data_IF_465383887935
#
_entry.id   IF_465383887935
#
_cell.length_a   1.000
_cell.length_b   1.000
_cell.length_c   1.000
_cell.angle_alpha   90.00
_cell.angle_beta   90.00
_cell.angle_gamma   90.00
#
_symmetry.space_group_name_H-M   'P 1'
#
loop_
_entity.id
_entity.type
_entity.pdbx_description
1 polymer ?
#
# COMPACT_ATOMS: atom_id res chain seq x y z
N UNK A 1 -2.46 15.79 -14.58
CA UNK A 1 -2.98 14.12 -15.19
C UNK A 1 -3.58 13.64 -14.20
N UNK A 2 -4.98 13.54 -13.30
CA UNK A 2 -5.84 13.35 -12.29
C UNK A 2 -5.96 11.87 -12.83
N UNK A 3 -5.88 11.18 -12.17
CA UNK A 3 -6.10 9.83 -12.11
C UNK A 3 -5.86 8.85 -11.07
N UNK A 4 -7.38 8.81 -10.37
CA UNK A 4 -7.55 7.63 -9.41
C UNK A 4 -8.82 7.24 -10.08
N UNK A 5 -9.22 6.26 -11.12
CA UNK A 5 -9.88 5.17 -10.96
C UNK A 5 -10.92 4.66 -10.17
N UNK A 6 -11.78 4.93 -9.91
CA UNK A 6 -13.06 3.94 -8.65
C UNK A 6 -13.55 3.07 -9.65
N UNK A 7 -13.43 1.82 -8.93
CA UNK A 7 -13.63 0.68 -9.71
C UNK A 7 -14.65 0.01 -8.16
N UNK A 8 -16.00 -0.19 -8.51
CA UNK A 8 -16.81 -0.77 -7.49
C UNK A 8 -16.92 -1.02 -6.03
N UNK A 9 -16.40 0.91 -6.08
CA UNK A 9 -15.99 1.56 -4.38
C UNK A 9 -14.68 1.83 -3.71
N UNK A 10 -14.19 0.74 -4.89
CA UNK A 10 -12.18 1.07 -4.48
C UNK A 10 -11.70 2.01 -5.17
N UNK A 11 -10.88 2.41 -4.67
CA UNK A 11 -9.46 3.60 -5.18
C UNK A 11 -8.49 2.31 -5.56
N UNK A 12 -8.24 2.48 -6.70
CA UNK A 12 -7.38 1.41 -7.48
C UNK A 12 -6.13 1.93 -7.79
N UNK A 13 -4.89 1.92 -7.46
CA UNK A 13 -3.85 2.76 -7.49
C UNK A 13 -3.34 2.10 -9.05
N UNK A 14 -3.85 2.74 -10.33
CA UNK A 14 -3.20 2.75 -11.59
C UNK A 14 -1.64 2.85 -11.84
N UNK A 15 -0.79 3.21 -10.50
CA UNK A 15 0.51 4.03 -10.81
C UNK A 15 1.09 3.20 -9.38
N UNK A 16 2.29 2.92 -9.88
CA UNK A 16 3.08 2.71 -8.71
C UNK A 16 4.16 3.64 -8.05
N UNK A 17 4.01 3.36 -6.37
CA UNK A 17 3.91 4.09 -5.10
C UNK A 17 5.13 4.63 -5.53
N UNK A 18 5.57 4.92 -6.56
CA UNK A 18 7.05 6.16 -6.82
C UNK A 18 6.85 7.12 -7.46
N UNK A 19 5.28 7.04 -7.82
CA UNK A 19 4.73 8.17 -8.48
C UNK A 19 3.60 9.08 -8.05
N UNK A 20 3.27 8.12 -6.45
CA UNK A 20 2.24 8.99 -5.80
C UNK A 20 2.27 8.71 -4.40
N UNK A 21 2.53 10.03 -3.88
CA UNK A 21 3.22 10.40 -2.38
C UNK A 21 1.99 10.60 -1.53
N UNK A 22 1.04 10.72 -1.89
CA UNK A 22 -0.24 11.56 -0.70
C UNK A 22 -1.60 10.47 -1.81
N UNK A 23 -2.38 9.93 -0.56
CA UNK A 23 -4.04 9.65 -1.40
C UNK A 23 -4.66 9.83 -0.18
N UNK A 24 -5.75 10.35 -0.67
CA UNK A 24 -6.90 10.97 0.46
C UNK A 24 -8.38 10.01 0.35
N UNK A 25 -8.90 9.56 1.22
CA UNK A 25 -9.86 8.84 1.25
C UNK A 25 -10.68 9.13 2.55
N UNK A 26 -12.28 8.89 2.06
CA UNK A 26 -13.09 8.96 3.11
C UNK A 26 -13.32 8.13 3.97
N UNK A 27 -13.74 8.66 4.92
CA UNK A 27 -14.24 7.75 6.62
C UNK A 27 -15.30 6.77 6.22
N UNK A 28 -15.97 7.25 5.12
CA UNK A 28 -17.19 6.35 4.69
C UNK A 28 -16.38 4.73 3.50
N UNK A 29 -15.66 5.04 3.39
CA UNK A 29 -14.45 4.18 2.63
C UNK A 29 -14.17 2.94 3.60
N UNK A 30 -15.52 1.79 3.21
CA UNK A 30 -15.06 1.03 4.25
C UNK A 30 -14.19 -0.20 4.42
N UNK A 31 -13.27 0.04 3.00
CA UNK A 31 -12.40 -0.97 2.53
C UNK A 31 -10.80 -0.38 1.78
N UNK A 32 -9.97 0.01 2.07
CA UNK A 32 -9.17 0.57 1.42
C UNK A 32 -7.84 -0.53 1.31
N UNK A 33 -7.84 -0.87 -0.01
CA UNK A 33 -6.74 -1.88 -0.97
C UNK A 33 -6.14 -1.32 -1.44
N UNK A 34 -4.86 -1.60 -1.31
CA UNK A 34 -3.79 -1.12 -2.30
C UNK A 34 -2.69 -2.72 -2.57
N UNK A 35 -2.78 -2.26 -3.87
CA UNK A 35 -2.25 -3.27 -4.77
C UNK A 35 -0.49 -3.08 -4.91
N UNK A 36 0.27 -3.69 -4.91
CA UNK A 36 1.88 -3.42 -5.41
C UNK A 36 2.01 -4.34 -6.78
N UNK A 37 2.78 -3.77 -7.34
CA UNK A 37 3.12 -4.33 -8.83
C UNK A 37 5.27 -4.36 -8.23
N UNK A 38 5.61 -5.61 -8.10
CA UNK A 38 7.02 -5.38 -8.34
C UNK A 38 7.66 -5.71 -9.96
N UNK A 39 8.65 -5.39 -10.57
CA UNK A 39 9.21 -5.67 -11.76
C UNK A 39 9.46 -7.38 -11.88
N UNK A 40 9.59 -7.71 -11.03
CA UNK A 40 9.96 -9.02 -11.45
C UNK A 40 8.50 -10.08 -11.03
N UNK A 41 7.85 -10.25 -12.20
CA UNK A 41 7.00 -11.25 -12.79
C UNK A 41 6.97 -12.01 -12.86
N UNK A 42 8.16 -12.29 -13.21
CA UNK A 42 8.27 -14.04 -13.00
C UNK A 42 8.38 -14.61 -12.14
N UNK A 43 8.86 -14.18 -11.04
CA UNK A 43 8.77 -15.44 -9.36
C UNK A 43 7.97 -14.50 -8.50
N UNK A 44 7.06 -13.60 -8.89
CA UNK A 44 6.17 -12.98 -8.26
C UNK A 44 5.72 -14.07 -6.96
N UNK A 45 5.22 -14.87 -6.69
CA UNK A 45 5.35 -16.29 -5.65
C UNK A 45 6.37 -16.06 -4.51
N UNK A 46 7.63 -15.94 -5.31
CA UNK A 46 8.94 -15.80 -4.14
C UNK A 46 8.99 -14.18 -3.21
N UNK A 47 8.12 -13.27 -3.70
CA UNK A 47 8.48 -12.00 -3.20
C UNK A 47 7.48 -12.09 -1.91
N UNK A 48 8.51 -11.51 -0.80
CA UNK A 48 7.75 -11.36 0.29
C UNK A 48 7.66 -9.77 0.42
N UNK A 49 6.69 -9.12 1.10
CA UNK A 49 6.50 -8.06 1.56
C UNK A 49 6.70 -8.22 2.96
N UNK A 50 6.90 -6.96 3.58
CA UNK A 50 6.72 -6.20 4.54
C UNK A 50 5.99 -4.92 4.67
N UNK A 51 5.03 -4.55 5.40
CA UNK A 51 4.76 -3.56 5.68
C UNK A 51 4.32 -3.19 7.07
N UNK A 52 3.87 -2.07 7.25
CA UNK A 52 4.36 -0.73 8.58
C UNK A 52 2.90 0.80 8.27
N UNK A 53 2.02 0.32 8.86
CA UNK A 53 0.91 1.49 8.78
C UNK A 53 1.45 2.40 9.98
N UNK A 54 1.93 3.56 9.89
CA UNK A 54 2.14 4.65 11.35
C UNK A 54 0.76 5.19 11.42
N UNK A 55 0.66 5.45 12.37
CA UNK A 55 -0.65 5.96 12.78
C UNK A 55 -2.27 5.13 13.18
N UNK A 56 -1.57 3.74 12.54
CA UNK A 56 -2.77 2.60 13.29
C UNK A 56 -1.93 1.56 13.73
N UNK A 57 -0.53 1.04 13.31
CA UNK A 57 0.23 -0.04 14.17
C UNK A 57 1.46 0.58 14.04
N UNK A 58 2.46 0.44 14.90
CA UNK A 58 4.23 0.57 14.94
C UNK A 58 4.27 -1.29 14.49
N UNK A 59 3.88 -1.51 14.45
CA UNK A 59 4.78 -3.31 14.17
C UNK A 59 4.95 -3.63 12.49
N UNK A 60 5.96 -4.05 12.08
CA UNK A 60 5.96 -4.55 10.89
C UNK A 60 4.92 -6.02 11.24
N UNK A 61 4.14 -6.30 9.27
CA UNK A 61 3.40 -7.20 9.36
C UNK A 61 4.32 -8.41 7.77
N UNK A 62 4.10 -9.24 8.15
CA UNK A 62 4.41 -10.02 6.69
C UNK A 62 3.57 -10.51 6.23
N UNK A 63 3.65 -10.19 4.38
CA UNK A 63 2.48 -11.12 3.63
C UNK A 63 3.10 -11.28 2.30
N UNK A 64 2.79 -12.76 1.60
CA UNK A 64 3.33 -12.87 0.43
C UNK A 64 2.56 -12.85 -0.35
N UNK A 65 0.95 -11.89 -0.23
CA UNK A 65 0.27 -10.93 -1.33
C UNK A 65 0.68 -9.75 -1.70
N UNK A 66 0.67 -9.26 -2.70
CA UNK A 66 1.30 -8.15 -3.55
C UNK A 66 -0.38 -7.17 -3.13
N UNK A 67 -1.46 -7.17 -2.17
CA UNK A 67 -2.21 -6.80 -1.57
C UNK A 67 -2.31 -6.60 -0.58
N UNK A 68 -2.87 -5.56 0.25
CA UNK A 68 -2.83 -5.03 1.39
C UNK A 68 -4.26 -4.13 1.81
N UNK A 69 -4.82 -4.84 2.66
CA UNK A 69 -6.29 -4.31 2.99
C UNK A 69 -5.86 -3.46 4.46
N UNK A 70 -6.99 -2.07 4.64
CA UNK A 70 -7.46 -1.65 5.54
C UNK A 70 -8.63 -1.30 5.64
N UNK A 71 -9.31 -2.28 7.11
CA UNK A 71 -10.68 -1.69 6.95
C UNK A 71 -11.00 -0.62 8.40
N UNK A 72 -11.74 -0.03 7.86
CA UNK A 72 -12.49 0.95 8.91
C UNK A 72 -11.49 2.33 9.42
N UNK A 73 -10.19 2.70 8.59
CA UNK A 73 -9.56 3.85 9.05
C UNK A 73 -10.31 5.00 9.78
N UNK A 74 -9.95 5.29 11.05
CA UNK A 74 -10.67 6.45 11.75
C UNK A 74 -9.79 7.76 10.85
N UNK A 75 -10.88 9.05 10.44
CA UNK A 75 -9.97 9.94 10.33
C UNK A 75 -8.89 10.31 11.06
N UNK A 76 -7.93 10.75 9.60
CA UNK A 76 -6.78 11.11 10.46
C UNK A 76 -5.69 10.78 9.56
N UNK A 77 -4.44 11.11 9.62
CA UNK A 77 -2.85 11.02 8.49
C UNK A 77 -2.22 9.60 9.40
N UNK A 78 -1.88 8.79 7.78
CA UNK A 78 -1.14 7.64 8.40
C UNK A 78 -0.25 7.12 6.79
N UNK A 79 1.21 6.67 8.18
CA UNK A 79 1.94 6.87 6.50
C UNK A 79 2.52 4.89 6.37
N UNK A 80 2.04 4.34 5.09
CA UNK A 80 2.18 3.69 5.52
C UNK A 80 3.89 3.16 4.81
N UNK A 81 4.52 2.24 5.33
CA UNK A 81 5.93 1.66 4.71
C UNK A 81 5.79 0.34 4.15
N UNK A 82 6.29 -0.03 2.67
CA UNK A 82 6.61 -0.87 2.47
C UNK A 82 7.86 -1.89 2.29
N UNK A 83 8.28 -2.45 2.50
CA UNK A 83 9.43 -3.32 1.89
C UNK A 83 8.74 -4.64 0.79
N UNK A 84 9.60 -4.95 0.22
CA UNK A 84 9.26 -5.89 -0.51
C UNK A 84 11.27 -6.91 -1.05
N UNK A 85 11.07 -8.10 -0.93
CA UNK A 85 12.38 -9.02 -1.17
C UNK A 85 12.25 -9.62 -2.36
N UNK A 86 13.06 -9.18 -3.64
CA UNK A 86 13.05 -10.24 -4.59
C UNK A 86 13.76 -11.52 -4.10
N UNK A 87 13.50 -12.15 -5.38
CA UNK A 87 13.79 -13.63 -5.23
C UNK A 87 14.93 -14.49 -4.71
N UNK A 88 15.69 -13.46 -4.41
CA UNK A 88 17.53 -14.08 -3.60
C UNK A 88 17.12 -13.59 -2.09
N UNK A 89 15.61 -12.72 -1.87
CA UNK A 89 15.40 -12.57 -0.47
C UNK A 89 16.49 -10.82 -0.26
N UNK A 90 16.83 -9.97 -1.15
CA UNK A 90 17.64 -8.82 -1.09
C UNK A 90 16.32 -8.33 -0.95
N UNK A 91 16.01 -7.26 0.23
CA UNK A 91 14.88 -6.32 0.67
C UNK A 91 14.92 -4.46 -0.13
N UNK A 92 13.89 -4.50 -0.44
CA UNK A 92 14.52 -2.84 -0.92
C UNK A 92 15.02 -1.67 0.37
N UNK A 93 15.77 -0.74 0.23
CA UNK A 93 15.98 -0.36 0.83
C UNK A 93 16.43 1.32 0.48
N UNK A 94 15.89 2.31 0.95
CA UNK A 94 14.92 2.68 1.68
C UNK A 94 13.50 1.76 1.19
N UNK A 95 12.33 1.58 2.52
CA UNK A 95 10.90 1.56 2.52
C UNK A 95 10.38 2.35 1.10
N UNK A 96 9.47 1.80 0.19
CA UNK A 96 8.42 2.66 -0.03
C UNK A 96 7.74 3.58 0.66
N UNK A 97 7.26 4.63 0.53
CA UNK A 97 6.34 5.59 1.78
C UNK A 97 5.36 5.75 0.76
N UNK A 98 4.00 5.67 1.59
CA UNK A 98 3.24 6.39 0.72
C UNK A 98 2.30 6.68 1.86
N UNK A 99 1.60 7.87 1.70
CA UNK A 99 1.15 8.63 2.83
C UNK A 99 -0.79 9.26 2.56
N UNK A 100 -1.14 8.83 3.56
CA UNK A 100 -2.60 7.99 3.63
C UNK A 100 -3.50 9.32 4.12
N UNK A 101 -4.27 10.23 3.95
CA UNK A 101 -4.77 11.09 5.05
C UNK A 101 -6.85 10.45 4.77
N UNK A 102 -7.20 10.33 5.68
CA UNK A 102 -8.80 9.77 5.79
C UNK A 102 -9.52 11.42 6.08
N UNK A 103 -10.44 11.61 5.75
CA UNK A 103 -11.43 12.61 5.94
C UNK A 103 -12.38 11.90 6.36
N UNK A 104 -13.17 12.57 7.52
CA UNK A 104 -14.49 12.49 8.16
C UNK A 104 -15.50 13.08 6.74
#
# INVERSE_FOLDING_TARGET
VQVDSLYNGHRLLQRSMEQTSELTFRHDDQLIAIQFTTSDLVNAYKVRYLYKLEGFSNQWLSTEKNKIEFSSLAPGTYTLLVKASNSDGIWNEPPAVLNITVTP
#
